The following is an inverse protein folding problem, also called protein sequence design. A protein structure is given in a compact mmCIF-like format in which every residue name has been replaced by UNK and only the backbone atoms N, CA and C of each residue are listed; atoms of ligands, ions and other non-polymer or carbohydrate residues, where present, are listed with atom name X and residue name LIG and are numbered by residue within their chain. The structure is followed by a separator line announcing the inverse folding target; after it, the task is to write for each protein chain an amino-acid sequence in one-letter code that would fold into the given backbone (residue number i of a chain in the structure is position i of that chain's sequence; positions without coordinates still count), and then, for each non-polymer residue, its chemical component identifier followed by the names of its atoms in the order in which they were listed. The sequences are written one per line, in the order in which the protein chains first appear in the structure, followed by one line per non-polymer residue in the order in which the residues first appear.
data_IF_703692282108
#
_entry.id   IF_703692282108
#
_cell.length_a   1.000
_cell.length_b   1.000
_cell.length_c   1.000
_cell.angle_alpha   90.00
_cell.angle_beta   90.00
_cell.angle_gamma   90.00
#
_symmetry.space_group_name_H-M   'P 1'
#
loop_
_entity.id
_entity.type
_entity.pdbx_description
1 polymer ?
#
# COMPACT_ATOMS: atom_id res chain seq x y z
N UNK A 1 7.65 -12.96 32.56
CA UNK A 1 6.81 -13.41 31.58
C UNK A 1 5.66 -12.74 31.63
N UNK A 2 5.69 -11.81 30.80
CA UNK A 2 4.23 -11.06 31.01
C UNK A 2 3.50 -11.95 29.58
N UNK A 3 2.68 -12.36 29.47
CA UNK A 3 1.79 -12.92 28.71
C UNK A 3 1.41 -11.83 27.77
N UNK A 4 1.05 -12.19 26.62
CA UNK A 4 0.86 -11.09 25.62
C UNK A 4 -0.46 -11.46 25.68
N UNK A 5 -1.55 -10.31 26.17
CA UNK A 5 -3.04 -10.36 25.72
C UNK A 5 -3.71 -10.25 24.22
N UNK A 6 -3.53 -11.50 23.57
CA UNK A 6 -4.34 -11.68 22.76
C UNK A 6 -5.64 -11.17 22.35
N UNK A 7 -5.78 -9.33 22.28
CA UNK A 7 -7.14 -9.57 21.85
C UNK A 7 -7.80 -10.15 20.37
N UNK A 8 -8.61 -11.15 21.04
CA UNK A 8 -9.38 -11.30 20.01
C UNK A 8 -10.75 -11.52 19.79
N UNK A 9 -10.97 -10.64 18.64
CA UNK A 9 -12.18 -9.81 17.89
C UNK A 9 -13.31 -11.09 17.37
N UNK A 10 -14.57 -10.79 17.40
CA UNK A 10 -15.76 -11.23 17.24
C UNK A 10 -15.17 -11.59 15.71
N UNK A 11 -15.47 -13.26 15.50
CA UNK A 11 -14.92 -13.96 14.03
C UNK A 11 -13.83 -14.62 13.83
N UNK A 12 -12.80 -14.37 14.81
CA UNK A 12 -11.51 -15.39 15.09
C UNK A 12 -10.40 -14.85 14.51
N UNK A 13 -10.76 -13.17 14.38
CA UNK A 13 -9.93 -13.00 13.74
C UNK A 13 -8.42 -12.18 14.50
N UNK A 14 -6.85 -12.84 14.59
CA UNK A 14 -6.02 -12.57 15.13
C UNK A 14 -4.95 -11.40 14.38
N UNK A 15 -5.18 -9.99 14.70
CA UNK A 15 -4.31 -8.82 14.34
C UNK A 15 -3.48 -8.46 14.81
N UNK A 16 -2.58 -8.00 14.07
CA UNK A 16 -1.26 -6.78 14.91
C UNK A 16 -1.73 -5.73 15.98
N UNK A 17 -1.58 -5.38 16.92
CA UNK A 17 -1.94 -4.10 17.27
C UNK A 17 -1.15 -3.03 16.69
N UNK A 18 -2.10 -2.24 16.26
CA UNK A 18 -1.37 -0.92 15.65
C UNK A 18 -0.10 -0.34 16.51
N UNK A 19 1.29 0.32 15.65
CA UNK A 19 2.10 1.26 16.56
C UNK A 19 1.38 2.07 17.75
N UNK A 20 0.67 2.74 17.54
CA UNK A 20 -0.27 3.42 18.41
C UNK A 20 -0.40 2.62 19.61
N UNK A 21 -0.97 1.28 19.73
CA UNK A 21 -0.99 0.46 20.70
C UNK A 21 0.03 0.27 21.80
N UNK A 22 1.16 0.30 21.32
CA UNK A 22 2.51 -0.40 21.95
C UNK A 22 3.69 0.85 22.13
N UNK A 23 3.45 1.64 23.03
CA UNK A 23 4.30 2.42 23.73
C UNK A 23 5.54 1.42 24.45
N UNK A 24 6.93 1.81 23.36
CA UNK A 24 7.85 1.59 23.97
C UNK A 24 8.44 0.19 23.49
N UNK A 25 8.02 -0.52 22.68
CA UNK A 25 8.67 -1.60 21.74
C UNK A 25 9.84 -0.97 20.73
N UNK A 26 10.96 -1.46 20.83
CA UNK A 26 11.85 -1.08 19.92
C UNK A 26 11.44 -1.14 18.49
N UNK A 27 11.41 -2.27 18.08
CA UNK A 27 10.69 -2.86 17.08
C UNK A 27 9.02 -3.33 17.12
N UNK A 28 8.18 -2.66 16.14
CA UNK A 28 7.14 -3.78 16.35
C UNK A 28 6.83 -5.05 16.39
N UNK A 29 6.90 -5.90 16.95
CA UNK A 29 6.57 -7.54 16.68
C UNK A 29 6.01 -8.00 15.93
N UNK A 30 6.16 -9.42 15.23
CA UNK A 30 5.98 -9.77 13.92
C UNK A 30 6.68 -9.80 12.87
N UNK A 31 6.32 -11.16 12.20
CA UNK A 31 7.09 -11.56 11.24
C UNK A 31 7.16 -11.02 9.30
N UNK A 32 5.76 -10.29 9.48
CA UNK A 32 5.69 -9.11 8.49
C UNK A 32 6.72 -8.45 7.96
N UNK A 33 6.48 -8.47 6.59
CA UNK A 33 7.90 -7.34 6.22
C UNK A 33 7.52 -6.12 6.18
N UNK A 34 6.49 -5.89 5.95
CA UNK A 34 5.81 -4.01 6.47
C UNK A 34 5.03 -3.83 7.94
N UNK A 35 5.55 -3.09 8.85
CA UNK A 35 4.87 -2.85 9.63
C UNK A 35 4.60 -1.68 10.19
N UNK A 36 4.48 -1.11 10.90
CA UNK A 36 3.62 0.35 11.11
C UNK A 36 4.24 0.75 12.80
N UNK A 37 4.96 2.39 12.73
CA UNK A 37 5.70 2.47 13.76
C UNK A 37 4.75 4.75 14.16
N UNK A 38 4.61 4.29 14.87
CA UNK A 38 4.15 5.75 15.69
C UNK A 38 5.37 7.03 15.26
N UNK A 39 4.93 7.92 15.71
CA UNK A 39 6.06 9.06 15.75
C UNK A 39 6.82 9.21 16.84
N UNK A 40 6.41 8.97 18.32
CA UNK A 40 7.01 8.30 19.38
C UNK A 40 8.35 7.50 19.25
N UNK A 41 8.13 6.65 18.49
CA UNK A 41 8.57 5.68 18.45
C UNK A 41 10.08 5.84 17.34
N UNK A 42 9.62 6.51 16.08
CA UNK A 42 10.30 7.14 15.04
C UNK A 42 11.25 8.29 16.06
N UNK A 43 11.13 9.08 17.09
CA UNK A 43 11.83 9.74 17.78
C UNK A 43 13.04 9.24 18.46
N UNK A 44 12.09 8.33 19.32
CA UNK A 44 13.21 7.32 20.15
C UNK A 44 14.26 6.97 19.19
N UNK A 45 13.97 6.79 17.62
CA UNK A 45 15.41 5.86 17.55
C UNK A 45 15.43 6.53 15.78
N UNK A 46 15.62 8.17 15.78
CA UNK A 46 15.75 8.85 15.16
C UNK A 46 17.70 9.28 14.62
N UNK A 47 18.21 8.88 15.68
CA UNK A 47 19.82 8.65 15.87
C UNK A 47 20.34 7.57 15.57
N UNK A 48 19.53 6.34 15.24
CA UNK A 48 20.23 4.98 15.05
C UNK A 48 20.88 4.53 14.12
N UNK A 49 21.94 4.46 13.90
CA UNK A 49 22.95 4.71 12.66
C UNK A 49 22.60 3.17 11.55
N UNK A 50 21.96 2.50 12.23
CA UNK A 50 21.57 1.84 11.21
C UNK A 50 19.71 1.76 10.44
N UNK A 51 18.92 2.60 10.89
CA UNK A 51 18.13 3.15 10.45
C UNK A 51 18.00 3.73 9.24
N UNK A 52 17.46 3.59 8.49
CA UNK A 52 17.17 4.40 7.15
C UNK A 52 15.70 5.09 7.32
N UNK A 53 15.77 6.30 6.76
CA UNK A 53 14.58 7.08 6.91
C UNK A 53 14.15 7.78 5.44
N UNK A 54 13.04 7.21 4.68
CA UNK A 54 12.53 7.65 3.16
C UNK A 54 11.82 8.26 2.77
N UNK A 55 11.81 9.64 2.76
CA UNK A 55 10.73 10.35 2.29
C UNK A 55 10.18 10.40 1.21
N UNK A 56 8.69 9.81 0.56
CA UNK A 56 8.45 9.97 -0.50
C UNK A 56 7.07 11.27 -0.50
N UNK A 57 7.37 11.99 0.00
CA UNK A 57 6.56 12.83 -0.28
C UNK A 57 6.15 13.51 -1.75
N UNK A 58 5.24 14.22 -2.38
CA UNK A 58 4.43 14.11 -3.31
C UNK A 58 5.28 14.80 -4.66
N UNK A 59 6.49 15.80 -3.94
CA UNK A 59 7.54 17.17 -4.66
C UNK A 59 8.34 17.05 -4.17
N UNK A 60 9.53 17.37 -4.94
CA UNK A 60 11.07 16.84 -4.24
C UNK A 60 10.79 18.16 -3.48
N UNK A 61 9.96 19.62 -3.66
CA UNK A 61 9.97 21.15 -3.13
C UNK A 61 9.23 20.66 -2.02
N UNK A 62 8.88 19.76 -1.87
CA UNK A 62 7.84 19.54 -0.22
C UNK A 62 9.17 19.19 0.66
N UNK A 63 9.72 17.90 0.32
CA UNK A 63 11.15 17.85 0.92
C UNK A 63 11.93 18.94 1.25
N UNK A 64 12.28 19.36 0.03
CA UNK A 64 13.11 20.76 0.53
C UNK A 64 12.72 22.03 1.31
N UNK A 65 11.47 22.04 1.43
CA UNK A 65 10.87 23.10 2.45
C UNK A 65 10.74 22.44 4.35
N UNK A 66 10.39 21.33 3.82
CA UNK A 66 10.29 20.59 5.13
C UNK A 66 10.49 18.81 5.34
N UNK A 67 11.05 18.41 6.14
CA UNK A 67 11.39 16.46 6.28
C UNK A 67 11.66 16.21 7.70
N UNK A 68 11.55 15.26 8.08
CA UNK A 68 12.10 14.82 9.02
C UNK A 68 13.69 15.03 9.00
N UNK A 69 14.03 15.19 10.22
CA UNK A 69 15.69 15.01 10.47
C UNK A 69 16.31 13.74 10.03
N UNK A 70 17.76 13.75 8.98
CA UNK A 70 18.30 12.49 8.60
C UNK A 70 16.90 11.89 7.37
N UNK A 71 16.23 11.97 7.11
CA UNK A 71 15.32 11.76 5.83
C UNK A 71 16.36 12.03 4.63
N UNK A 72 15.61 11.05 3.67
CA UNK A 72 16.30 10.63 2.33
C UNK A 72 14.94 10.80 1.33
N UNK A 73 15.48 11.67 0.18
CA UNK A 73 14.24 12.29 -0.61
C UNK A 73 14.65 10.75 -1.43
N UNK A 74 12.92 10.04 -1.72
CA UNK A 74 13.38 9.13 -2.71
C UNK A 74 11.51 9.21 -3.47
N UNK A 75 11.74 9.55 -4.02
CA UNK A 75 9.97 9.58 -5.06
C UNK A 75 9.37 8.48 -5.25
N UNK A 76 8.00 8.12 -5.40
CA UNK A 76 7.90 6.83 -5.79
C UNK A 76 7.48 7.12 -7.58
N UNK A 77 7.93 7.44 -8.37
CA UNK A 77 7.83 8.10 -10.17
C UNK A 77 9.52 7.43 -10.43
N UNK A 78 9.83 6.88 -9.62
CA UNK A 78 11.42 5.97 -9.85
C UNK A 78 10.67 4.40 -9.66
N UNK A 79 10.11 3.42 -9.55
CA UNK A 79 9.24 2.71 -8.95
C UNK A 79 8.78 1.95 -10.46
N UNK A 80 8.15 3.14 -11.14
CA UNK A 80 7.43 2.53 -12.58
C UNK A 80 8.23 3.66 -13.60
N UNK A 81 8.02 2.87 -15.05
CA UNK A 81 8.31 3.14 -16.33
C UNK A 81 8.19 2.54 -17.32
N UNK A 82 7.42 3.32 -18.53
CA UNK A 82 6.32 2.36 -19.86
C UNK A 82 7.62 1.51 -19.96
N UNK A 83 6.62 0.46 -20.56
CA UNK A 83 7.44 -0.67 -20.91
C UNK A 83 6.53 -0.78 -22.36
N UNK A 84 7.45 -0.64 -23.56
CA UNK A 84 6.73 -0.85 -24.92
C UNK A 84 5.06 -0.21 -24.80
N UNK A 85 5.48 1.03 -24.65
CA UNK A 85 3.88 1.68 -24.40
C UNK A 85 3.10 1.55 -23.10
N UNK A 86 3.61 0.35 -22.83
CA UNK A 86 1.86 0.32 -21.51
C UNK A 86 2.79 0.81 -20.20
N UNK A 87 2.08 1.67 -19.61
CA UNK A 87 2.24 2.75 -18.81
C UNK A 87 2.24 2.52 -17.49
N UNK A 88 2.37 0.95 -16.55
CA UNK A 88 2.24 1.11 -15.02
C UNK A 88 3.73 -0.15 -14.90
N UNK A 89 3.79 -0.76 -15.74
CA UNK A 89 5.13 -1.58 -15.06
C UNK A 89 6.32 -1.12 -14.20
N UNK A 90 6.81 -1.66 -13.64
CA UNK A 90 8.05 -1.26 -12.54
C UNK A 90 9.18 -1.36 -13.54
N UNK A 91 10.17 -0.63 -12.98
CA UNK A 91 11.38 0.31 -13.54
C UNK A 91 12.40 -1.30 -13.74
N UNK A 92 13.11 -1.49 -14.46
CA UNK A 92 13.95 -2.26 -14.80
C UNK A 92 14.80 -2.19 -13.21
N UNK A 93 15.33 -4.22 -13.09
CA UNK A 93 15.68 -4.24 -11.68
C UNK A 93 16.94 -3.55 -11.11
N UNK A 94 17.49 -3.20 -12.47
CA UNK A 94 18.88 -2.63 -12.42
C UNK A 94 19.07 -0.89 -11.92
N UNK A 95 17.55 -0.13 -12.62
CA UNK A 95 17.57 1.15 -11.91
C UNK A 95 16.88 0.90 -10.17
N UNK A 96 15.66 0.17 -10.21
CA UNK A 96 15.23 0.17 -8.73
C UNK A 96 16.76 -0.31 -8.09
N UNK A 97 17.60 -1.47 -8.33
CA UNK A 97 18.97 -1.35 -7.17
C UNK A 97 19.53 -0.29 -7.16
N UNK A 98 19.55 0.54 -8.22
CA UNK A 98 20.77 1.66 -8.53
C UNK A 98 19.99 2.68 -7.49
N UNK A 99 18.84 2.99 -7.54
CA UNK A 99 18.17 4.10 -6.42
C UNK A 99 17.86 3.18 -5.29
N UNK A 100 18.15 2.18 -4.92
CA UNK A 100 17.78 1.69 -3.58
C UNK A 100 19.20 1.95 -2.33
N UNK A 101 20.20 1.44 -3.42
CA UNK A 101 21.80 2.13 -3.33
C UNK A 101 22.25 3.49 -2.94
N UNK A 102 21.48 4.54 -3.88
CA UNK A 102 21.82 5.65 -3.71
C UNK A 102 21.01 6.20 -2.44
N UNK A 103 19.79 5.55 -1.90
CA UNK A 103 19.36 5.83 -0.55
C UNK A 103 19.90 5.49 0.03
N UNK A 104 21.06 4.41 0.37
CA UNK A 104 21.48 3.82 1.49
C UNK A 104 20.54 2.85 2.30
N UNK A 105 19.74 2.40 1.33
CA UNK A 105 18.93 1.16 1.88
C UNK A 105 20.00 -0.18 1.86
N UNK A 106 19.98 -0.57 2.84
CA UNK A 106 20.83 -1.66 3.04
C UNK A 106 19.94 -3.10 3.25
N UNK A 107 19.46 -4.24 2.76
CA UNK A 107 18.81 -5.27 2.97
C UNK A 107 18.07 -6.02 4.24
N UNK A 108 18.67 -5.80 5.32
CA UNK A 108 18.45 -6.45 6.75
C UNK A 108 18.38 -5.29 7.39
N UNK A 109 18.82 -4.08 7.32
CA UNK A 109 18.49 -2.95 8.07
C UNK A 109 17.35 -1.98 7.96
N UNK A 110 16.94 -1.67 9.20
CA UNK A 110 15.22 -1.25 9.24
C UNK A 110 15.50 -0.12 8.30
N UNK A 111 14.30 -0.16 7.86
CA UNK A 111 13.97 1.57 6.38
C UNK A 111 12.27 1.51 7.47
N UNK A 112 12.62 3.23 7.56
CA UNK A 112 10.92 4.05 7.90
C UNK A 112 10.83 4.38 6.11
N UNK A 113 9.44 4.67 6.16
CA UNK A 113 8.93 5.03 4.66
C UNK A 113 7.87 5.96 5.31
N UNK A 114 7.84 7.25 4.80
CA UNK A 114 6.57 7.96 5.49
C UNK A 114 6.77 9.09 3.94
N UNK A 115 5.41 9.49 4.03
CA UNK A 115 4.87 10.60 3.33
C UNK A 115 4.02 12.11 3.55
N UNK A 116 3.81 13.14 3.40
CA UNK A 116 2.87 13.79 3.72
C UNK A 116 1.52 14.81 2.55
N UNK A 117 0.80 15.40 3.44
CA UNK A 117 0.29 16.47 1.83
C UNK A 117 1.06 16.77 1.04
N UNK A 118 2.51 17.54 1.90
CA UNK A 118 3.12 18.07 0.85
C UNK A 118 2.74 19.79 1.58
N UNK A 119 3.90 20.36 1.70
CA UNK A 119 3.83 21.86 2.42
C UNK A 119 3.46 22.98 1.24
N UNK A 120 4.41 22.13 0.04
CA UNK A 120 4.53 23.16 -1.19
C UNK A 120 3.46 22.69 -2.06
N UNK A 121 2.89 21.22 -2.56
CA UNK A 121 2.36 20.95 -3.38
C UNK A 121 0.72 20.92 -3.09
N UNK A 122 0.85 20.45 -1.78
CA UNK A 122 -0.62 20.32 -1.14
C UNK A 122 -1.63 19.14 -1.56
N UNK A 123 -1.09 18.14 -2.19
CA UNK A 123 -1.83 17.03 -3.20
C UNK A 123 -1.26 15.92 -2.35
N UNK A 124 -0.63 15.80 -1.41
CA UNK A 124 0.01 14.31 -1.33
C UNK A 124 -1.58 13.44 -0.73
N UNK A 125 -1.14 12.21 -1.23
CA UNK A 125 -2.76 11.45 -0.92
C UNK A 125 -2.59 10.23 -0.26
N UNK A 126 -1.30 10.19 0.43
CA UNK A 126 -0.69 9.25 1.53
C UNK A 126 -0.55 7.86 1.18
N UNK A 127 -0.40 7.65 -0.34
CA UNK A 127 -0.13 6.14 -1.23
C UNK A 127 1.35 6.15 -1.49
N UNK A 128 2.30 6.92 -1.52
CA UNK A 128 3.46 7.26 -1.76
C UNK A 128 4.25 5.98 -0.77
N UNK A 129 3.87 6.17 0.58
CA UNK A 129 4.44 5.44 1.49
C UNK A 129 3.73 3.79 1.36
N UNK A 130 2.68 3.70 0.92
CA UNK A 130 2.53 1.89 0.90
C UNK A 130 3.04 1.59 -0.03
N UNK A 131 3.08 2.00 -1.76
CA UNK A 131 3.46 2.13 -3.00
C UNK A 131 5.06 1.72 -2.27
N UNK A 132 5.89 2.71 -1.69
CA UNK A 132 7.63 2.13 -1.56
C UNK A 132 7.80 1.26 -1.11
N UNK A 133 6.81 1.24 0.13
CA UNK A 133 6.89 -0.43 1.49
C UNK A 133 6.57 -1.31 0.39
N UNK A 134 5.87 -1.51 -0.63
CA UNK A 134 5.37 -2.92 -1.04
C UNK A 134 6.25 -3.17 -1.98
N UNK A 135 7.19 -1.91 -2.90
CA UNK A 135 7.99 -1.88 -3.92
C UNK A 135 9.10 -2.83 -3.15
N UNK A 136 9.98 -1.96 -1.84
CA UNK A 136 10.89 -2.27 -1.07
C UNK A 136 10.62 -4.05 -1.14
N UNK A 137 9.97 -4.22 0.09
CA UNK A 137 9.55 -5.60 0.49
C UNK A 137 9.52 -6.61 -1.09
N UNK A 138 8.80 -6.28 -1.76
CA UNK A 138 8.42 -7.24 -3.16
C UNK A 138 9.71 -7.43 -3.83
N UNK A 139 11.08 -6.53 -3.71
CA UNK A 139 12.41 -6.42 -4.25
C UNK A 139 13.47 -7.19 -3.36
N UNK A 140 12.81 -7.11 -2.03
CA UNK A 140 14.42 -8.03 -1.24
C UNK A 140 14.45 -7.86 0.04
N UNK A 141 13.93 -6.64 0.85
CA UNK A 141 14.24 -5.97 1.75
C UNK A 141 13.18 -6.50 2.99
N UNK A 142 13.78 -6.83 3.81
CA UNK A 142 13.47 -7.49 5.10
C UNK A 142 12.27 -6.81 5.81
N UNK A 143 12.70 -5.49 6.53
CA UNK A 143 12.07 -5.06 7.51
C UNK A 143 12.21 -3.04 7.02
N UNK A 144 10.52 -3.16 6.87
CA UNK A 144 10.01 -1.89 6.40
C UNK A 144 9.33 -1.07 7.14
N UNK A 145 9.12 0.14 8.18
CA UNK A 145 8.53 0.35 8.92
C UNK A 145 7.45 1.66 7.63
N UNK A 146 6.54 2.00 8.08
CA UNK A 146 5.61 3.06 7.70
C UNK A 146 5.17 4.33 9.16
N UNK A 147 5.60 4.81 8.92
CA UNK A 147 4.94 5.54 9.83
C UNK A 147 3.88 6.71 9.71
N UNK A 148 3.34 5.70 11.21
CA UNK A 148 1.46 6.02 10.98
C UNK A 148 0.93 7.86 11.16
N UNK A 149 0.58 8.18 9.78
CA UNK A 149 0.21 9.76 9.89
C UNK A 149 0.86 10.30 9.02
N UNK A 150 2.22 9.74 8.92
CA UNK A 150 3.12 10.35 7.98
C UNK A 150 3.95 11.95 8.85
N UNK A 151 4.32 12.69 7.72
CA UNK A 151 4.55 14.17 7.97
C UNK A 151 3.61 14.66 8.88
N UNK A 152 2.80 14.29 8.37
CA UNK A 152 1.25 15.22 8.63
C UNK A 152 1.06 15.26 10.32
N UNK A 153 1.14 13.75 10.80
CA UNK A 153 1.02 13.43 12.24
C UNK A 153 2.65 14.11 12.61
N UNK A 154 3.79 13.61 12.60
CA UNK A 154 4.81 14.72 13.21
C UNK A 154 5.03 15.63 13.05
N UNK A 155 4.45 16.44 12.57
CA UNK A 155 4.40 17.61 12.27
C UNK A 155 2.96 18.70 13.28
N UNK A 156 1.83 17.38 13.34
CA UNK A 156 0.92 18.01 14.62
C UNK A 156 1.43 17.65 16.07
N UNK A 157 1.98 16.61 16.42
CA UNK A 157 2.64 16.64 17.44
C UNK A 157 3.92 17.51 17.93
N UNK A 158 4.61 18.77 17.15
CA UNK A 158 5.36 19.80 17.53
C UNK A 158 6.56 18.98 17.23
N UNK A 159 6.95 17.96 16.68
CA UNK A 159 8.39 17.54 16.53
C UNK A 159 9.08 18.30 15.61
N UNK A 160 10.51 17.71 15.66
CA UNK A 160 11.58 18.48 15.00
C UNK A 160 11.53 18.61 13.16
N UNK A 161 11.32 19.65 12.38
CA UNK A 161 11.58 19.39 11.28
C UNK A 161 12.75 19.84 10.81
N UNK A 162 13.71 19.53 9.37
CA UNK A 162 14.83 20.02 8.79
C UNK A 162 14.86 20.20 7.47
N UNK A 163 15.59 21.15 7.02
CA UNK A 163 16.48 21.52 5.86
C UNK A 163 17.03 21.17 5.51
N UNK A 164 18.22 20.04 6.47
CA UNK A 164 19.48 19.44 6.27
C UNK A 164 19.36 18.39 5.24
N UNK A 165 20.18 17.96 4.28
CA UNK A 165 20.46 16.87 3.62
C UNK A 165 21.06 15.80 4.22
N UNK A 166 20.82 14.87 4.40
CA UNK A 166 21.89 14.14 5.36
C UNK A 166 23.01 13.44 4.00
N UNK A 167 23.88 13.31 4.71
CA UNK A 167 25.60 12.81 3.61
C UNK A 167 24.97 11.04 3.92
N UNK A 168 24.87 10.50 2.84
CA UNK A 168 24.29 9.00 2.72
C UNK A 168 25.60 8.67 1.49
N UNK A 169 26.14 7.68 1.94
CA UNK A 169 27.13 6.18 1.70
C UNK A 169 25.97 5.00 0.72
N UNK A 170 26.74 5.36 -0.67
CA UNK A 170 25.59 4.16 -1.49
C UNK A 170 25.86 2.89 -0.43
N UNK A 171 24.69 1.91 -0.69
CA UNK A 171 24.27 0.55 -0.31
C UNK A 171 25.25 -0.30 -1.02
N UNK A 172 25.33 -1.86 -0.23
CA UNK A 172 24.99 -2.61 -1.03
C UNK A 172 23.88 -3.75 -1.42
N UNK A 173 22.89 -3.03 -1.45
CA UNK A 173 21.57 -3.63 -1.54
C UNK A 173 21.67 -4.20 -3.06
N UNK A 174 20.94 -5.51 -3.13
CA UNK A 174 20.99 -6.14 -3.86
C UNK A 174 19.64 -6.75 -4.26
N UNK A 175 18.67 -6.54 -5.26
CA UNK A 175 17.37 -6.52 -5.07
C UNK A 175 17.24 -8.30 -5.85
N UNK A 176 16.14 -8.81 -4.69
CA UNK A 176 15.89 -10.35 -4.85
C UNK A 176 14.18 -9.82 -4.47
N UNK A 177 13.68 -10.57 -6.68
CA UNK A 177 11.92 -10.36 -6.20
C UNK A 177 11.61 -11.42 -5.69
N UNK A 178 10.32 -11.34 -5.05
CA UNK A 178 9.44 -12.26 -4.64
C UNK A 178 8.23 -11.80 -5.35
N UNK A 179 7.66 -13.14 -6.34
CA UNK A 179 6.80 -13.05 -7.05
C UNK A 179 5.36 -13.72 -6.11
N UNK A 180 5.63 -14.18 -4.79
CA UNK A 180 4.53 -14.65 -4.35
C UNK A 180 3.75 -13.70 -3.92
N UNK A 181 3.91 -12.03 -3.56
CA UNK A 181 3.06 -10.83 -3.92
C UNK A 181 2.22 -10.34 -4.97
N UNK A 182 2.68 -10.89 -6.03
CA UNK A 182 1.61 -10.27 -7.07
C UNK A 182 0.97 -11.36 -7.68
N UNK A 183 -0.39 -11.32 -8.79
CA UNK A 183 -0.86 -12.23 -9.24
C UNK A 183 -0.56 -11.74 -10.81
N UNK A 184 -0.01 -12.61 -11.99
CA UNK A 184 0.06 -12.06 -13.08
C UNK A 184 -1.43 -12.15 -14.19
N UNK A 185 -1.49 -11.81 -15.23
CA UNK A 185 -2.64 -11.57 -15.84
C UNK A 185 -3.22 -13.10 -16.29
N UNK A 186 -2.64 -14.20 -16.83
CA UNK A 186 -2.85 -15.19 -16.89
C UNK A 186 -3.36 -15.94 -15.53
N UNK A 187 -3.05 -15.95 -14.95
CA UNK A 187 -3.35 -16.70 -13.64
C UNK A 187 -4.48 -15.85 -12.29
N UNK A 188 -4.61 -14.81 -12.68
CA UNK A 188 -5.37 -13.41 -12.36
C UNK A 188 -6.84 -14.09 -13.26
N UNK A 189 -6.79 -14.11 -14.36
CA UNK A 189 -7.86 -14.56 -15.77
C UNK A 189 -8.60 -16.08 -14.93
N UNK A 190 -7.92 -16.69 -14.24
CA UNK A 190 -8.60 -18.13 -14.44
C UNK A 190 -8.86 -18.52 -12.87
N UNK A 191 -8.47 -17.47 -11.73
CA UNK A 191 -8.47 -17.25 -10.16
C UNK A 191 -9.81 -16.50 -9.94
N UNK A 192 -9.96 -15.50 -10.21
CA UNK A 192 -10.56 -14.09 -10.13
C UNK A 192 -11.94 -14.38 -9.57
N UNK A 193 -12.49 -15.37 -10.53
CA UNK A 193 -14.21 -15.93 -10.21
C UNK A 193 -14.16 -17.21 -9.30
N UNK A 194 -12.76 -17.47 -8.77
CA UNK A 194 -13.51 -19.10 -7.95
C UNK A 194 -14.20 -18.49 -6.68
N UNK A 195 -14.98 -19.49 -6.04
CA UNK A 195 -15.61 -19.40 -4.92
C UNK A 195 -14.72 -18.93 -3.51
N UNK A 196 -13.96 -19.35 -3.68
CA UNK A 196 -13.08 -18.70 -2.87
C UNK A 196 -12.09 -17.43 -2.57
N UNK A 197 -12.81 -16.88 -3.69
CA UNK A 197 -11.62 -15.69 -3.84
C UNK A 197 -12.75 -13.88 -3.71
N UNK A 198 -11.92 -13.39 -2.94
CA UNK A 198 -12.27 -11.62 -2.72
C UNK A 198 -11.63 -11.35 -3.51
N UNK A 199 -12.14 -10.49 -4.88
CA UNK A 199 -11.68 -9.79 -5.70
C UNK A 199 -12.05 -8.26 -4.94
N UNK A 200 -10.73 -7.35 -4.54
CA UNK A 200 -11.22 -5.79 -4.33
C UNK A 200 -10.50 -4.78 -5.37
N UNK A 201 -11.51 -3.82 -5.67
CA UNK A 201 -11.31 -2.47 -6.12
C UNK A 201 -10.95 -1.15 -5.41
N UNK A 202 -9.69 -0.90 -5.70
CA UNK A 202 -9.51 0.26 -4.17
C UNK A 202 -9.31 1.83 -5.04
N UNK A 203 -10.14 1.61 -6.33
CA UNK A 203 -10.22 3.31 -6.71
C UNK A 203 -11.81 3.53 -6.05
N UNK A 204 -11.40 4.86 -6.16
CA UNK A 204 -12.31 5.73 -5.98
C UNK A 204 -13.87 5.27 -6.41
N UNK A 205 -15.32 5.04 -5.82
CA UNK A 205 -16.05 4.84 -6.22
C UNK A 205 -16.71 5.28 -7.41
N UNK A 206 -16.60 6.73 -7.62
CA UNK A 206 -16.76 7.06 -9.13
C UNK A 206 -15.98 6.75 -10.29
N UNK A 207 -14.86 6.17 -10.04
CA UNK A 207 -14.01 5.49 -11.14
C UNK A 207 -14.75 4.43 -11.13
N UNK A 208 -14.76 3.61 -10.33
CA UNK A 208 -15.37 2.19 -10.49
C UNK A 208 -16.48 1.86 -11.13
N UNK A 209 -17.41 3.18 -10.50
CA UNK A 209 -18.73 2.79 -11.21
C UNK A 209 -18.94 3.53 -13.04
N UNK A 210 -17.50 3.19 -13.49
CA UNK A 210 -17.32 4.28 -15.04
C UNK A 210 -16.77 5.85 -15.67
N UNK A 211 -16.64 6.56 -14.59
CA UNK A 211 -16.16 8.00 -14.19
C UNK A 211 -14.78 8.03 -13.86
N UNK A 212 -13.79 6.63 -14.56
CA UNK A 212 -12.66 6.92 -14.80
C UNK A 212 -12.51 7.73 -16.09
N UNK A 213 -10.74 7.63 -16.09
CA UNK A 213 -10.09 7.96 -17.58
C UNK A 213 -10.07 7.20 -18.93
N UNK A 214 -10.39 5.95 -18.18
CA UNK A 214 -10.15 4.15 -19.20
C UNK A 214 -11.17 4.49 -20.41
N UNK A 215 -10.62 3.99 -21.72
CA UNK A 215 -11.22 4.16 -23.10
C UNK A 215 -12.50 3.18 -22.81
N UNK A 216 -12.74 2.46 -21.99
CA UNK A 216 -13.53 1.27 -21.60
C UNK A 216 -13.78 1.66 -19.70
N UNK A 217 -14.68 2.47 -19.36
CA UNK A 217 -14.53 2.69 -18.13
C UNK A 217 -15.72 1.78 -17.43
N UNK A 218 -14.93 1.89 -16.08
CA UNK A 218 -15.98 0.58 -15.29
C UNK A 218 -15.35 -0.02 -14.45
N UNK A 219 -15.53 -1.60 -14.10
CA UNK A 219 -14.37 -1.96 -13.28
C UNK A 219 -14.64 -3.71 -13.61
N UNK A 220 -13.97 -4.56 -13.05
CA UNK A 220 -13.58 -6.08 -13.46
C UNK A 220 -14.76 -6.62 -12.72
N UNK A 221 -15.21 -7.40 -13.53
CA UNK A 221 -16.39 -7.89 -13.05
C UNK A 221 -16.19 -9.33 -11.89
N UNK A 222 -16.89 -9.10 -10.92
CA UNK A 222 -16.71 -9.45 -9.39
C UNK A 222 -16.00 -8.69 -8.97
N UNK A 223 -15.47 -7.69 -8.89
CA UNK A 223 -14.66 -6.74 -8.37
C UNK A 223 -15.65 -6.23 -6.98
N UNK A 224 -15.27 -6.24 -5.89
CA UNK A 224 -15.59 -5.42 -4.85
C UNK A 224 -15.11 -3.98 -4.77
N UNK A 225 -15.73 -2.72 -4.73
CA UNK A 225 -15.24 -1.74 -4.08
C UNK A 225 -15.15 -1.54 -2.78
N UNK A 226 -13.59 -1.46 -2.72
CA UNK A 226 -13.18 -1.18 -1.50
C UNK A 226 -12.53 0.04 -1.84
N UNK A 227 -12.95 1.48 -1.44
CA UNK A 227 -11.77 2.51 -1.57
C UNK A 227 -10.73 2.56 -1.28
N UNK A 228 -9.38 2.93 -1.15
CA UNK A 228 -8.14 2.83 -0.14
C UNK A 228 -8.58 4.07 0.79
N UNK A 229 -9.00 5.28 0.63
CA UNK A 229 -9.32 6.26 1.52
C UNK A 229 -10.43 6.19 2.36
N UNK A 230 -11.20 5.05 2.16
CA UNK A 230 -12.15 4.77 3.55
C UNK A 230 -11.58 3.99 4.02
N UNK A 231 -10.36 3.27 4.29
CA UNK A 231 -9.50 2.62 5.10
C UNK A 231 -8.49 4.07 6.24
N UNK A 232 -8.44 5.04 5.48
CA UNK A 232 -7.73 6.24 6.39
C UNK A 232 -8.71 7.00 7.26
N UNK A 233 -7.96 7.84 8.10
CA UNK A 233 -8.24 8.61 8.43
C UNK A 233 -9.07 9.90 8.39
N UNK A 234 -10.32 10.55 8.06
CA UNK A 234 -10.52 11.53 7.38
C UNK A 234 -9.63 12.64 6.77
N UNK A 235 -9.06 13.49 8.06
CA UNK A 235 -7.90 14.45 7.88
C UNK A 235 -6.71 13.96 7.54
N UNK A 236 -6.32 12.85 7.79
CA UNK A 236 -4.93 12.33 7.53
C UNK A 236 -4.72 10.95 7.04
N UNK A 237 -4.62 11.19 5.21
CA UNK A 237 -4.80 10.12 4.27
C UNK A 237 -3.36 9.33 4.86
N UNK A 238 -2.35 9.69 5.31
CA UNK A 238 -1.30 8.75 5.90
C UNK A 238 -1.63 7.74 6.99
N UNK A 239 -2.69 8.42 7.70
CA UNK A 239 -3.47 7.88 8.91
C UNK A 239 -4.37 6.29 8.66
N UNK A 240 -3.83 5.45 9.49
CA UNK A 240 -5.37 4.42 9.48
C UNK A 240 -6.39 4.64 10.22
N UNK A 241 -7.69 4.53 9.82
CA UNK A 241 -8.60 4.18 10.86
C UNK A 241 -8.20 3.49 11.98
N UNK A 242 -9.03 3.32 13.08
CA UNK A 242 -9.24 2.64 14.35
C UNK A 242 -9.18 1.12 13.92
N UNK A 243 -8.78 0.37 14.52
CA UNK A 243 -9.30 -1.65 14.01
C UNK A 243 -10.65 -1.31 14.25
N UNK A 244 -11.39 -1.11 14.72
CA UNK A 244 -12.65 -1.40 15.11
C UNK A 244 -13.37 -1.41 13.58
N UNK A 245 -13.34 0.09 13.72
CA UNK A 245 -13.87 0.82 12.03
C UNK A 245 -12.97 -0.11 10.82
N UNK A 246 -11.65 -0.24 11.06
CA UNK A 246 -11.39 -1.32 9.65
C UNK A 246 -11.95 -2.82 10.52
N UNK A 247 -11.99 -3.19 11.03
CA UNK A 247 -13.18 -4.26 10.85
C UNK A 247 -14.17 -4.41 10.30
N UNK A 248 -15.14 -3.40 10.75
CA UNK A 248 -16.47 -3.32 10.07
C UNK A 248 -16.37 -3.25 9.00
N UNK A 249 -15.52 -1.90 8.09
CA UNK A 249 -15.09 -2.22 6.98
C UNK A 249 -15.11 -3.39 6.25
N UNK A 250 -13.97 -4.12 6.46
CA UNK A 250 -13.56 -5.25 6.09
C UNK A 250 -14.45 -7.08 6.00
N UNK A 251 -15.66 -6.61 7.05
CA UNK A 251 -16.77 -6.90 7.23
C UNK A 251 -17.64 -7.40 5.81
N UNK A 252 -17.65 -5.78 6.20
CA UNK A 252 -18.89 -5.26 5.22
C UNK A 252 -18.71 -5.41 3.78
N UNK A 253 -17.56 -5.77 3.12
CA UNK A 253 -17.01 -6.05 2.01
C UNK A 253 -16.88 -7.49 1.76
N UNK A 254 -17.04 -8.39 2.68
CA UNK A 254 -16.76 -9.40 2.77
C UNK A 254 -15.43 -10.15 2.41
N UNK A 255 -14.56 -9.26 3.45
CA UNK A 255 -13.14 -9.36 3.29
C UNK A 255 -13.20 -10.75 4.57
N UNK A 256 -12.55 -11.79 4.31
CA UNK A 256 -12.62 -13.01 4.93
C UNK A 256 -11.22 -14.07 4.99
N UNK A 257 -10.28 -14.15 5.91
CA UNK A 257 -9.17 -14.31 6.21
C UNK A 257 -9.26 -16.05 5.47
N UNK A 258 -10.00 -16.87 5.32
CA UNK A 258 -10.55 -18.36 5.13
C UNK A 258 -10.58 -18.05 3.69
N UNK A 259 -10.46 -16.86 2.42
CA UNK A 259 -10.29 -16.63 1.75
C UNK A 259 -9.02 -15.78 0.73
N UNK A 260 -8.49 -16.49 -0.18
CA UNK A 260 -7.79 -15.57 -0.94
C UNK A 260 -8.43 -14.00 -1.58
N UNK A 261 -7.84 -13.12 -1.04
CA UNK A 261 -7.78 -11.98 -1.48
C UNK A 261 -6.74 -11.32 -2.38
N UNK A 262 -7.56 -10.57 -3.24
CA UNK A 262 -6.72 -10.22 -4.88
C UNK A 262 -7.06 -8.54 -4.58
N UNK A 263 -6.29 -7.69 -4.49
CA UNK A 263 -6.33 -6.68 -4.69
C UNK A 263 -6.10 -5.85 -5.86
N UNK A 264 -6.99 -5.47 -6.61
CA UNK A 264 -6.56 -4.39 -7.53
C UNK A 264 -6.90 -3.25 -7.45
N UNK A 265 -6.62 -1.87 -8.59
CA UNK A 265 -7.27 -0.72 -8.50
C UNK A 265 -7.01 -0.47 -9.71
N UNK A 266 -6.77 0.76 -10.31
CA UNK A 266 -6.49 2.03 -11.74
C UNK A 266 -5.24 1.40 -12.24
N UNK A 267 -3.96 1.37 -11.43
CA UNK A 267 -2.91 0.85 -12.16
C UNK A 267 -1.87 -0.23 -10.99
N UNK A 268 -2.76 -0.23 -9.96
CA UNK A 268 -1.58 -1.21 -8.68
C UNK A 268 -1.07 -0.50 -8.06
N UNK A 269 -1.24 1.00 -7.93
CA UNK A 269 -0.99 2.10 -6.71
C UNK A 269 -1.39 2.11 -5.44
N UNK A 270 -3.20 2.11 -5.72
CA UNK A 270 -4.03 2.29 -4.65
C UNK A 270 -4.23 1.04 -4.11
N UNK A 271 -4.12 0.47 -4.67
CA UNK A 271 -4.23 -1.19 -4.31
C UNK A 271 -3.04 -2.07 -2.86
N UNK A 272 -1.95 -1.12 -3.25
CA UNK A 272 -0.80 -1.04 -2.13
C UNK A 272 -1.31 -0.77 -0.82
N UNK A 273 -2.15 -0.09 -0.83
CA UNK A 273 -2.51 0.27 0.60
C UNK A 273 -3.29 -1.06 0.88
N UNK A 274 -4.36 -1.63 0.33
CA UNK A 274 -5.17 -3.18 1.04
C UNK A 274 -4.19 -4.03 1.20
N UNK A 275 -3.17 -4.02 -0.03
CA UNK A 275 -2.38 -5.67 0.41
C UNK A 275 -1.41 -5.31 1.27
N UNK A 276 -0.66 -4.05 1.97
CA UNK A 276 -0.12 -3.70 3.10
C UNK A 276 -1.04 -4.31 4.55
N UNK A 277 -1.84 -3.58 4.63
CA UNK A 277 -3.03 -3.98 5.56
C UNK A 277 -3.46 -5.20 5.66
N UNK A 278 -3.87 -5.86 4.52
CA UNK A 278 -4.43 -7.54 4.91
C UNK A 278 -3.06 -8.47 5.35
N UNK A 279 -1.86 -8.17 3.63
CA UNK A 279 -0.99 -9.25 4.11
C UNK A 279 -0.31 -9.13 5.24
N UNK A 280 0.39 -7.88 5.95
CA UNK A 280 1.53 -7.51 6.40
C UNK A 280 0.92 -7.14 8.08
N UNK A 281 -0.29 -6.13 8.09
CA UNK A 281 -0.93 -5.92 9.32
C UNK A 281 -1.70 -6.83 10.26
N UNK A 282 -2.86 -7.04 9.15
CA UNK A 282 -3.52 -8.02 9.55
C UNK A 282 -3.22 -9.60 9.34
N UNK A 283 -1.91 -10.01 8.88
CA UNK A 283 -1.32 -11.46 8.28
C UNK A 283 -2.75 -12.21 7.76
N UNK A 284 -3.41 -11.79 6.72
CA UNK A 284 -4.08 -12.63 5.58
C UNK A 284 -3.30 -13.52 5.37
N UNK A 285 -3.28 -15.12 5.16
CA UNK A 285 -2.73 -16.16 4.62
C UNK A 285 -2.32 -15.88 2.84
N UNK A 286 -3.40 -15.30 2.26
CA UNK A 286 -3.04 -15.28 1.18
C UNK A 286 -3.81 -14.19 0.76
N UNK A 287 -3.11 -13.13 0.18
CA UNK A 287 -3.35 -11.91 -0.35
C UNK A 287 -2.39 -11.70 -1.56
N UNK A 288 -3.00 -11.56 -2.47
CA UNK A 288 -2.10 -10.81 -3.72
C UNK A 288 -2.02 -9.99 -4.65
N UNK A 289 -1.48 -8.87 -4.97
CA UNK A 289 -1.73 -7.94 -6.17
C UNK A 289 -1.79 -8.19 -7.42
N UNK A 290 -3.09 -7.48 -8.09
CA UNK A 290 -2.76 -7.22 -9.75
C UNK A 290 -2.59 -6.54 -9.77
N UNK A 291 -0.96 -6.20 -10.47
CA UNK A 291 0.12 -5.40 -10.77
C UNK A 291 -0.83 -4.47 -11.74
N UNK A 292 -1.05 -5.12 -12.91
CA UNK A 292 -1.41 -4.31 -13.83
C UNK A 292 -3.12 -3.98 -14.40
N UNK A 293 -3.61 -4.30 -12.95
CA UNK A 293 -5.02 -3.88 -12.44
C UNK A 293 -5.72 -3.48 -13.92
N UNK A 294 -6.72 -2.64 -13.26
CA UNK A 294 -7.82 -2.49 -14.13
C UNK A 294 -6.78 -1.40 -15.73
N UNK A 295 -6.17 -1.37 -15.89
CA UNK A 295 -5.30 -0.32 -17.17
C UNK A 295 -4.84 -1.69 -17.67
N UNK A 296 -4.43 -2.94 -17.38
CA UNK A 296 -4.11 -3.92 -18.16
C UNK A 296 -5.33 -4.53 -18.85
N UNK A 297 -6.25 -5.18 -17.71
CA UNK A 297 -7.41 -5.51 -18.10
C UNK A 297 -8.12 -5.09 -19.12
N UNK A 298 -8.32 -3.85 -19.36
CA UNK A 298 -9.08 -3.01 -20.76
C UNK A 298 -8.52 -3.46 -21.77
N UNK A 299 -6.50 -3.63 -21.33
CA UNK A 299 -5.80 -3.69 -22.79
C UNK A 299 -6.31 -4.63 -24.16
N UNK A 300 -7.18 -5.99 -22.68
CA UNK A 300 -7.59 -6.53 -23.91
C UNK A 300 -9.05 -6.97 -24.19
N UNK A 301 -9.06 -6.54 -25.36
CA UNK A 301 -10.31 -6.30 -26.14
C UNK A 301 -11.68 -6.93 -25.30
N UNK A 302 -11.14 -8.55 -25.50
CA UNK A 302 -12.51 -9.91 -25.34
C UNK A 302 -12.73 -8.95 -23.62
N UNK A 303 -12.01 -8.94 -23.14
CA UNK A 303 -12.37 -8.25 -21.24
C UNK A 303 -13.91 -7.89 -21.44
N UNK A 304 -14.27 -8.35 -20.47
CA UNK A 304 -15.49 -7.57 -19.90
C UNK A 304 -15.33 -6.77 -19.18
N UNK A 305 -16.11 -5.35 -19.16
CA UNK A 305 -16.51 -3.95 -18.28
C UNK A 305 -17.94 -4.31 -17.40
N UNK A 306 -17.94 -3.97 -16.23
CA UNK A 306 -19.07 -3.60 -16.10
C UNK A 306 -19.16 -2.14 -15.09
N UNK A 307 -20.13 -1.62 -15.83
CA UNK A 307 -20.78 -0.23 -15.19
C UNK A 307 -21.60 -0.13 -13.76
N UNK A 308 -21.11 0.80 -13.09
CA UNK A 308 -22.14 0.83 -12.09
C UNK A 308 -22.19 0.30 -10.47
N UNK A 309 -22.82 0.28 -9.30
CA UNK A 309 -22.07 0.20 -7.93
C UNK A 309 -22.04 -1.33 -8.17
N UNK A 310 -22.23 -2.53 -9.00
CA UNK A 310 -22.91 -3.56 -8.50
C UNK A 310 -21.74 -4.62 -9.15
N UNK A 311 -21.05 -5.54 -8.35
CA UNK A 311 -19.67 -6.39 -9.08
C UNK A 311 -20.08 -6.98 -10.39
N UNK A 312 -21.58 -7.56 -10.98
CA UNK A 312 -21.81 -7.71 -11.67
C UNK A 312 -22.86 -7.62 -12.63
N UNK A 313 -22.96 -7.30 -13.87
CA UNK A 313 -24.24 -7.07 -14.20
C UNK A 313 -24.90 -7.59 -13.81
N UNK A 314 -26.57 -7.43 -13.42
CA UNK A 314 -27.84 -7.68 -13.09
C UNK A 314 -27.99 -9.20 -14.21
N UNK A 315 -28.14 -10.43 -13.72
CA UNK A 315 -28.87 -11.60 -14.55
C UNK A 315 -30.04 -10.64 -15.35
N UNK A 316 -29.93 -10.03 -16.46
CA UNK A 316 -31.44 -9.93 -17.05
C UNK A 316 -32.38 -11.34 -17.16
N UNK A 317 -33.32 -11.22 -16.18
CA UNK A 317 -34.63 -12.56 -16.31
C UNK A 317 -34.55 -12.62 -17.64
N UNK A 318 -34.53 -13.26 -18.79
CA UNK A 318 -35.31 -14.12 -19.71
C UNK A 318 -36.71 -13.41 -19.88
N UNK A 319 -36.98 -12.27 -20.44
CA UNK A 319 -38.00 -12.20 -20.83
C UNK A 319 -39.03 -13.15 -21.26
N UNK A 320 -39.66 -14.06 -21.07
CA UNK A 320 -40.68 -15.39 -21.93
C UNK A 320 -41.05 -14.38 -23.11
N UNK A 321 -40.78 -15.22 -23.95
CA UNK A 321 -41.16 -15.17 -25.42
C UNK A 321 -42.84 -14.85 -25.59
N UNK A 322 -43.61 -14.46 -25.98
CA UNK A 322 -45.08 -14.30 -26.01
C UNK A 322 -45.34 -14.97 -27.19
#
# INVERSE_FOLDING_TARGET
MEMEEKIVIPGGMERLQTSSDRENLPYPPGDGKVKRVNADWLADHLHDTDLTIIDVQPNVHDYIQEHIPGAVYLTEGVLRVSNRGFPTPYSPIGCLQESFQRAGIEADSPVVVYTGKGAFSGWGDGLGQTMMAYTLAKYGHNTVYLLDGGLDQWKSEGRELSQEYPTVEPSGFTVQARDDYAIGYEEFVQTKDNDDVVLLDARPAKMYQGQGPWRRPGHIPGAVNLPWRSLMDDANPALLKSNDELDMILEDHGVDRSRTVICSCGTGREATNEFVLLKWLYRYPDVRLYEGSFTEWVTHPENPVVEGPEPREAKREAVPAR
#
